data_IF_193054698920
#
_entry.id   IF_193054698920
#
_cell.length_a   1.000
_cell.length_b   1.000
_cell.length_c   1.000
_cell.angle_alpha   90.00
_cell.angle_beta   90.00
_cell.angle_gamma   90.00
#
_symmetry.space_group_name_H-M   'P 1'
#
loop_
_entity.id
_entity.type
_entity.pdbx_description
1 polymer ?
#
# COMPACT_ATOMS: atom_id res chain seq x y z
N UNK A 1 3.53 0.43 -13.39
CA UNK A 1 3.77 1.52 -12.30
C UNK A 1 2.66 1.72 -11.49
N UNK A 2 2.78 1.82 -9.72
CA UNK A 2 1.58 1.78 -8.72
C UNK A 2 0.89 2.82 -9.11
N UNK A 3 -0.32 2.61 -9.00
CA UNK A 3 -1.07 3.97 -8.81
C UNK A 3 -1.73 4.77 -7.50
N UNK A 4 -0.95 6.09 -7.26
CA UNK A 4 -1.13 6.74 -5.82
C UNK A 4 -1.79 7.20 -5.53
N UNK A 5 -2.87 7.49 -4.60
CA UNK A 5 -3.94 8.51 -4.65
C UNK A 5 -3.72 9.23 -3.18
N UNK A 6 -3.63 10.40 -3.22
CA UNK A 6 -3.39 11.07 -1.63
C UNK A 6 -4.55 12.12 -1.68
N UNK A 7 -5.03 11.24 -0.31
CA UNK A 7 -6.51 11.87 -0.04
C UNK A 7 -6.06 13.63 1.09
N UNK A 8 -6.25 14.23 1.02
CA UNK A 8 -5.60 15.60 1.48
C UNK A 8 -6.92 16.29 1.88
N UNK A 9 -6.84 17.19 3.56
CA UNK A 9 -8.14 17.55 3.91
C UNK A 9 -7.80 18.13 5.72
N UNK A 10 -8.60 19.03 5.97
CA UNK A 10 -8.54 19.13 7.89
C UNK A 10 -9.03 17.81 8.40
N UNK A 11 -8.81 18.22 9.31
CA UNK A 11 -9.30 16.67 10.67
C UNK A 11 -11.19 17.15 10.08
N UNK A 12 -11.60 15.95 10.24
CA UNK A 12 -13.41 16.01 9.96
C UNK A 12 -13.47 16.06 8.80
N UNK A 13 -13.03 16.03 7.73
CA UNK A 13 -13.18 16.22 6.46
C UNK A 13 -13.64 15.67 5.51
N UNK A 14 -13.81 14.11 6.36
CA UNK A 14 -14.30 13.12 5.62
C UNK A 14 -13.34 12.39 4.74
N UNK A 15 -11.70 12.32 4.91
CA UNK A 15 -10.75 11.69 4.14
C UNK A 15 -10.69 9.82 4.17
N UNK A 16 -11.08 9.69 5.88
CA UNK A 16 -11.22 8.54 6.01
C UNK A 16 -12.19 7.52 5.52
N UNK A 17 -13.32 8.39 5.11
CA UNK A 17 -14.69 7.95 4.39
C UNK A 17 -14.73 7.76 2.98
N UNK A 18 -14.23 8.78 2.64
CA UNK A 18 -13.49 8.50 0.85
C UNK A 18 -12.36 7.34 0.88
N UNK A 19 -11.54 6.94 2.01
CA UNK A 19 -11.10 6.27 1.62
C UNK A 19 -11.70 4.77 1.84
N UNK A 20 -12.26 4.45 2.60
CA UNK A 20 -13.33 3.44 2.99
C UNK A 20 -14.29 2.85 1.71
N UNK A 21 -14.85 4.25 0.54
CA UNK A 21 -16.02 3.90 0.01
C UNK A 21 -15.04 3.87 -1.51
N UNK A 22 -13.67 4.26 -1.61
CA UNK A 22 -12.61 3.91 -2.85
C UNK A 22 -12.13 2.40 -2.75
N UNK A 23 -11.94 1.77 -1.46
CA UNK A 23 -11.62 0.90 -1.28
C UNK A 23 -12.60 -0.75 -1.28
N UNK A 24 -13.86 0.02 -0.79
CA UNK A 24 -14.92 -0.88 -1.20
C UNK A 24 -15.09 -1.27 -2.68
N UNK A 25 -15.06 0.00 -3.83
CA UNK A 25 -15.36 -0.05 -4.93
C UNK A 25 -14.33 -0.62 -5.80
N UNK A 26 -13.13 -0.04 -5.41
CA UNK A 26 -11.73 -0.85 -6.16
C UNK A 26 -12.05 -2.46 -5.38
N UNK A 27 -12.04 -2.95 -4.43
CA UNK A 27 -12.16 -4.03 -4.21
C UNK A 27 -13.29 -4.96 -4.70
N UNK A 28 -14.80 -4.68 -5.21
CA UNK A 28 -15.50 -5.13 -5.88
C UNK A 28 -14.77 -5.35 -7.48
N UNK A 29 -14.12 -4.66 -7.88
CA UNK A 29 -13.39 -4.86 -9.09
C UNK A 29 -12.58 -5.50 -9.08
N UNK A 30 -11.98 -6.35 -7.99
CA UNK A 30 -10.59 -7.63 -7.90
C UNK A 30 -9.44 -6.95 -7.56
N UNK A 31 -9.30 -5.29 -7.55
CA UNK A 31 -8.01 -4.80 -7.42
C UNK A 31 -7.34 -5.51 -6.23
N UNK A 32 -6.03 -5.35 -6.16
CA UNK A 32 -5.58 -5.22 -4.57
C UNK A 32 -5.09 -3.80 -3.90
N UNK A 33 -5.91 -3.23 -2.63
CA UNK A 33 -5.71 -1.87 -2.93
C UNK A 33 -4.87 -2.23 -1.22
N UNK A 34 -3.57 -1.08 -1.03
CA UNK A 34 -3.08 -0.46 -0.23
C UNK A 34 -3.53 -0.06 0.21
N UNK A 35 -3.44 0.50 1.98
CA UNK A 35 -3.51 2.12 2.36
C UNK A 35 -2.22 2.72 3.17
N UNK A 36 -2.40 3.79 2.52
CA UNK A 36 -1.10 4.49 3.91
C UNK A 36 -1.64 5.57 4.51
N UNK A 37 -1.34 5.67 5.79
CA UNK A 37 -1.98 6.38 6.63
C UNK A 37 -0.92 6.95 7.77
N UNK A 38 -0.38 8.83 7.09
CA UNK A 38 0.06 9.36 7.66
C UNK A 38 0.05 9.84 9.36
N UNK A 39 0.42 9.25 10.08
CA UNK A 39 0.66 9.91 11.58
C UNK A 39 1.07 10.61 12.12
N UNK A 40 0.41 11.92 13.08
CA UNK A 40 1.47 12.56 13.57
C UNK A 40 2.10 12.13 15.05
N UNK A 41 1.61 10.99 15.21
CA UNK A 41 2.09 10.53 16.78
C UNK A 41 3.06 9.40 16.50
N UNK A 42 4.08 9.34 16.45
CA UNK A 42 4.91 7.90 17.17
C UNK A 42 4.29 6.81 17.12
N UNK A 43 4.20 5.74 16.55
CA UNK A 43 3.54 4.82 16.37
C UNK A 43 4.34 3.88 17.36
N UNK A 44 5.49 4.06 17.70
CA UNK A 44 6.34 2.89 18.60
C UNK A 44 7.33 3.91 19.15
N UNK A 45 7.14 3.92 20.19
CA UNK A 45 8.11 5.42 21.17
C UNK A 45 8.64 4.60 22.36
N UNK A 46 9.79 4.90 22.95
CA UNK A 46 11.00 4.10 23.49
C UNK A 46 10.50 3.90 24.61
N UNK A 47 9.94 4.29 25.32
CA UNK A 47 8.78 3.15 26.63
C UNK A 47 8.36 1.78 25.76
N UNK A 48 8.32 1.36 24.65
CA UNK A 48 7.47 0.49 24.24
C UNK A 48 8.92 -1.07 24.19
N UNK A 49 8.41 -2.05 24.64
CA UNK A 49 9.33 -3.17 24.39
C UNK A 49 9.64 -3.67 22.98
N UNK A 50 8.40 -2.91 22.11
CA UNK A 50 9.06 -3.54 20.51
C UNK A 50 9.85 -2.21 20.27
N UNK A 51 10.04 -1.32 20.37
CA UNK A 51 10.82 -0.37 20.25
C UNK A 51 12.57 -0.78 20.75
N UNK A 52 12.17 -1.13 22.47
CA UNK A 52 13.84 -1.43 23.11
C UNK A 52 14.06 -2.74 22.07
N UNK A 53 13.76 -3.98 21.87
CA UNK A 53 14.29 -4.85 21.25
C UNK A 53 14.62 -4.63 19.74
N UNK A 54 13.88 -3.84 19.05
CA UNK A 54 14.26 -3.30 17.60
C UNK A 54 15.51 -2.51 17.76
N UNK A 55 15.51 -1.67 18.65
CA UNK A 55 17.26 -0.97 19.27
C UNK A 55 18.03 -1.91 19.45
N UNK A 56 17.80 -3.15 20.34
CA UNK A 56 19.31 -4.04 20.66
C UNK A 56 19.47 -4.86 19.40
N UNK A 57 18.77 -4.47 18.16
CA UNK A 57 19.85 -5.01 16.67
C UNK A 57 18.42 -6.03 16.10
N UNK A 58 16.94 -6.12 16.50
CA UNK A 58 16.08 -6.69 15.76
C UNK A 58 15.92 -6.58 14.45
N UNK A 59 16.29 -6.98 13.55
CA UNK A 59 15.73 -6.12 12.06
C UNK A 59 14.74 -6.38 11.90
N UNK A 60 13.18 -7.04 12.54
CA UNK A 60 12.12 -7.17 11.99
C UNK A 60 11.50 -7.23 13.81
N UNK A 61 10.16 -6.90 13.91
CA UNK A 61 9.81 -7.15 15.08
C UNK A 61 8.30 -7.04 14.91
N UNK A 62 7.60 -8.22 15.36
CA UNK A 62 6.18 -8.38 15.06
C UNK A 62 5.32 -8.04 16.67
N UNK A 63 4.38 -6.90 16.73
CA UNK A 63 3.48 -7.29 17.67
C UNK A 63 2.28 -7.72 17.52
N UNK A 64 2.16 -8.84 18.67
CA UNK A 64 0.62 -9.54 18.11
C UNK A 64 -0.03 -9.86 19.36
N UNK A 65 -1.63 -9.69 18.51
CA UNK A 65 -2.72 -10.30 19.94
C UNK A 65 -3.78 -10.74 18.58
N UNK A 66 -5.12 -10.27 18.78
CA UNK A 66 -5.99 -10.28 18.11
C UNK A 66 -5.74 -9.86 16.21
N UNK A 67 -5.16 -8.86 16.49
CA UNK A 67 -4.67 -7.95 15.22
C UNK A 67 -2.38 -8.14 14.95
N UNK A 68 -2.30 -7.53 14.02
CA UNK A 68 -0.74 -7.99 13.85
C UNK A 68 -0.14 -6.54 13.44
N UNK A 69 0.90 -5.91 14.41
CA UNK A 69 1.75 -4.82 13.52
C UNK A 69 3.10 -5.60 13.46
N UNK A 70 3.91 -5.25 12.36
CA UNK A 70 4.65 -5.29 11.73
C UNK A 70 5.94 -4.24 11.75
N UNK A 71 7.08 -4.15 12.43
CA UNK A 71 7.96 -3.33 12.89
C UNK A 71 9.18 -3.22 11.97
N UNK A 72 10.15 -2.62 10.83
CA UNK A 72 10.86 -2.85 10.62
C UNK A 72 11.63 -1.42 9.98
N UNK A 73 12.73 -1.44 9.43
CA UNK A 73 13.29 -0.09 8.66
C UNK A 73 13.23 -0.41 7.16
N UNK A 74 12.21 0.89 6.37
CA UNK A 74 12.08 0.81 5.07
C UNK A 74 11.67 2.27 5.03
N UNK A 75 12.68 2.72 3.52
CA UNK A 75 12.50 3.95 3.12
C UNK A 75 12.02 4.14 2.32
N UNK A 76 11.26 2.94 1.12
CA UNK A 76 10.96 2.86 -0.19
C UNK A 76 9.46 1.80 -0.15
N UNK A 77 8.96 1.94 1.36
CA UNK A 77 7.66 1.05 1.24
C UNK A 77 6.76 1.23 0.13
N UNK A 78 6.70 2.26 -0.32
CA UNK A 78 5.60 2.84 -0.99
C UNK A 78 5.91 1.74 -2.40
N UNK A 79 6.78 1.78 -3.14
CA UNK A 79 7.23 1.18 -4.13
C UNK A 79 7.60 -0.56 -4.29
N UNK A 80 7.73 -1.04 -2.27
CA UNK A 80 7.56 -2.36 -2.53
C UNK A 80 6.33 -2.96 -1.62
N UNK A 81 5.24 -2.35 -1.64
CA UNK A 81 3.55 -2.37 -1.50
C UNK A 81 3.42 -3.31 -2.92
N UNK A 82 2.67 -4.51 -2.48
CA UNK A 82 2.34 -5.69 -3.50
C UNK A 82 1.30 -5.35 -4.00
N UNK A 83 0.70 -3.85 -4.04
CA UNK A 83 -0.67 -3.54 -4.36
C UNK A 83 -0.91 -2.61 -5.99
N UNK A 84 -1.81 -3.12 -6.21
CA UNK A 84 -2.35 -2.57 -7.50
C UNK A 84 -2.57 -0.81 -7.09
N UNK A 85 -3.36 -0.26 -5.92
CA UNK A 85 -3.34 0.92 -5.82
C UNK A 85 -3.08 1.31 -4.48
N UNK A 86 -2.59 2.45 -4.05
CA UNK A 86 -2.19 3.05 -2.64
C UNK A 86 -2.70 4.46 -2.56
N UNK A 87 -4.23 3.92 -1.73
CA UNK A 87 -4.74 5.33 -0.82
C UNK A 87 -3.83 6.16 0.16
N UNK A 88 -3.32 6.96 0.05
CA UNK A 88 -2.29 7.99 1.11
C UNK A 88 -3.34 8.88 2.09
N UNK A 89 -4.03 8.86 3.16
CA UNK A 89 -4.12 9.36 3.97
C UNK A 89 -3.27 10.63 4.48
N UNK A 90 -3.51 11.58 4.35
CA UNK A 90 -1.83 12.43 4.82
C UNK A 90 -0.86 13.39 3.50
N UNK A 91 0.68 13.25 4.05
CA UNK A 91 1.33 14.04 3.46
C UNK A 91 1.21 14.78 2.81
N UNK A 92 0.45 16.06 3.38
CA UNK A 92 -0.03 17.75 2.71
C UNK A 92 1.06 18.16 1.92
N UNK A 93 2.09 18.13 2.50
CA UNK A 93 3.75 18.72 1.98
C UNK A 93 4.60 17.92 1.07
N UNK A 94 4.30 16.30 0.49
CA UNK A 94 4.55 16.01 -0.57
C UNK A 94 3.88 15.13 -1.40
N UNK A 95 4.41 15.46 -2.86
CA UNK A 95 3.81 14.82 -3.51
C UNK A 95 4.03 13.15 -4.27
N UNK A 96 3.22 12.83 -3.03
CA UNK A 96 3.59 10.83 -3.72
C UNK A 96 2.78 10.34 -5.02
N UNK A 97 1.73 11.67 -5.52
CA UNK A 97 0.94 10.72 -6.65
C UNK A 97 -0.28 11.82 -6.66
N UNK A 98 -1.37 11.70 -7.33
CA UNK A 98 -2.43 12.09 -7.61
C UNK A 98 -3.27 12.86 -6.48
N UNK A 99 -3.00 13.78 -6.16
CA UNK A 99 -3.25 14.35 -4.98
C UNK A 99 -5.29 15.05 -5.20
N UNK A 100 -5.90 14.49 -3.93
CA UNK A 100 -7.01 15.13 -4.10
C UNK A 100 -7.38 15.23 -2.52
N UNK A 101 -7.99 16.86 -2.98
CA UNK A 101 -8.51 17.50 -1.52
C UNK A 101 -9.93 17.10 -1.17
N UNK A 102 -10.02 17.22 -0.02
CA UNK A 102 -11.75 17.12 0.42
C UNK A 102 -11.67 17.85 1.97
N UNK A 103 -12.50 18.79 1.96
CA UNK A 103 -13.30 19.96 2.76
C UNK A 103 -14.10 19.39 3.73
N UNK A 104 -15.28 18.59 2.58
CA UNK A 104 -16.33 18.30 4.07
C UNK A 104 -16.71 16.65 3.82
N UNK A 105 -17.21 15.85 4.21
CA UNK A 105 -17.57 14.59 4.15
C UNK A 105 -18.48 14.20 3.16
N UNK A 106 -19.15 15.42 2.80
CA UNK A 106 -20.43 15.29 1.77
C UNK A 106 -19.82 14.67 0.18
N UNK A 107 -18.22 14.70 0.24
CA UNK A 107 -17.62 15.04 -1.13
C UNK A 107 -17.01 13.47 -1.26
N UNK A 108 -17.10 12.76 0.14
CA UNK A 108 -16.87 11.33 0.05
C UNK A 108 -16.78 10.64 -1.09
N UNK A 109 -18.11 10.54 -1.54
CA UNK A 109 -18.72 9.55 -2.36
C UNK A 109 -18.24 10.05 -4.17
N UNK A 110 -18.26 11.60 -3.88
CA UNK A 110 -17.36 12.29 -5.55
C UNK A 110 -15.62 11.84 -5.39
N UNK A 111 -15.06 12.29 -4.64
CA UNK A 111 -13.61 11.08 -4.47
C UNK A 111 -13.49 10.11 -4.62
N UNK A 112 -14.19 9.27 -3.91
CA UNK A 112 -14.02 7.80 -4.43
C UNK A 112 -14.51 7.19 -6.03
N UNK A 113 -15.68 8.01 -6.78
CA UNK A 113 -15.85 7.67 -7.85
C UNK A 113 -14.64 8.18 -8.76
N UNK A 114 -14.34 9.93 -8.63
CA UNK A 114 -12.87 9.64 -9.07
C UNK A 114 -11.58 8.80 -8.89
N UNK A 115 -11.51 8.61 -7.83
CA UNK A 115 -10.67 7.44 -7.57
C UNK A 115 -10.68 6.37 -8.87
N UNK A 116 -11.81 5.65 -9.05
CA UNK A 116 -12.01 4.48 -9.44
C UNK A 116 -11.97 4.99 -10.67
N UNK A 117 -12.34 6.13 -11.41
CA UNK A 117 -12.04 6.21 -12.75
C UNK A 117 -10.42 6.43 -13.50
N UNK A 118 -10.22 7.26 -12.42
CA UNK A 118 -8.40 7.42 -12.57
C UNK A 118 -7.41 5.99 -12.31
N UNK A 119 -8.34 5.09 -11.57
CA UNK A 119 -7.54 3.78 -11.19
C UNK A 119 -7.70 3.29 -12.92
N UNK A 120 -8.66 3.18 -13.37
CA UNK A 120 -8.97 2.43 -15.30
C UNK A 120 -7.99 3.10 -16.04
N UNK A 121 -7.36 4.62 -15.75
CA UNK A 121 -6.47 4.71 -17.00
C UNK A 121 -4.89 4.45 -16.67
N UNK A 122 -4.85 4.49 -15.23
CA UNK A 122 -3.91 4.42 -14.50
C UNK A 122 -3.57 2.62 -14.21
N UNK A 123 -3.87 1.97 -15.42
CA UNK A 123 -3.40 0.05 -15.85
C UNK A 123 -2.65 0.16 -16.21
N UNK A 124 -1.53 0.61 -15.90
CA UNK A 124 -0.18 -1.04 -16.01
C UNK A 124 -1.00 -1.91 -14.96
N UNK A 125 -1.56 -2.99 -15.60
CA UNK A 125 -1.90 -4.40 -14.84
C UNK A 125 -0.15 -4.80 -14.15
N UNK A 126 0.27 -4.83 -13.56
CA UNK A 126 1.52 -5.84 -13.15
C UNK A 126 1.59 -7.29 -14.29
N UNK A 127 2.09 -6.88 -15.58
CA UNK A 127 2.03 -7.85 -16.06
C UNK A 127 3.34 -8.42 -15.90
N UNK A 128 3.37 -9.88 -15.62
CA UNK A 128 4.39 -10.61 -15.18
C UNK A 128 3.15 -12.19 -14.83
N UNK A 129 4.23 -12.84 -15.47
CA UNK A 129 4.00 -14.65 -15.74
C UNK A 129 5.05 -14.74 -14.46
N UNK A 130 4.26 -15.56 -13.35
CA UNK A 130 4.95 -16.13 -12.22
C UNK A 130 5.31 -17.60 -12.91
N UNK A 131 6.73 -18.33 -12.65
CA UNK A 131 6.04 -19.51 -13.48
C UNK A 131 6.80 -19.93 -12.22
N UNK A 132 6.10 -21.35 -11.45
CA UNK A 132 6.92 -22.46 -10.18
C UNK A 132 6.95 -23.86 -11.02
N UNK A 133 8.53 -24.15 -10.89
CA UNK A 133 8.24 -25.40 -11.23
C UNK A 133 7.86 -25.68 -13.34
N UNK A 134 7.80 -24.33 -13.30
CA UNK A 134 7.33 -24.82 -15.06
C UNK A 134 6.10 -25.05 -15.07
N UNK A 135 5.21 -24.75 -14.26
CA UNK A 135 3.73 -24.41 -13.87
C UNK A 135 3.30 -22.61 -13.54
N UNK A 136 2.25 -22.17 -14.71
CA UNK A 136 2.04 -21.32 -14.55
C UNK A 136 1.05 -20.80 -13.29
N UNK A 137 1.74 -19.93 -11.88
CA UNK A 137 1.89 -19.46 -10.81
C UNK A 137 1.35 -17.58 -10.45
N UNK A 138 0.51 -17.91 -12.18
CA UNK A 138 0.37 -15.97 -11.67
C UNK A 138 -0.57 -15.79 -11.26
N UNK A 139 -1.49 -16.31 -10.54
CA UNK A 139 -2.90 -15.84 -9.64
C UNK A 139 -2.35 -14.51 -8.65
N UNK A 140 -3.45 -13.47 -9.05
CA UNK A 140 -3.46 -12.48 -9.12
C UNK A 140 -3.49 -12.33 -7.09
N UNK A 141 -2.42 -12.51 -6.45
CA UNK A 141 -2.54 -12.31 -5.22
C UNK A 141 -1.07 -11.33 -4.59
N UNK A 142 -1.25 -11.11 -3.65
CA UNK A 142 -0.37 -10.15 -2.70
C UNK A 142 0.75 -10.90 -2.76
N UNK A 143 1.15 -12.30 -2.65
CA UNK A 143 2.18 -12.85 -3.17
C UNK A 143 3.12 -12.91 -4.07
N UNK A 144 2.39 -13.27 -5.06
CA UNK A 144 2.37 -13.20 -6.44
C UNK A 144 3.11 -11.58 -7.04
N UNK A 145 2.43 -10.61 -6.92
CA UNK A 145 2.72 -9.26 -7.18
C UNK A 145 3.68 -9.09 -6.38
N UNK A 146 4.17 -9.38 -4.66
CA UNK A 146 5.18 -9.18 -4.22
C UNK A 146 6.39 -9.75 -4.90
N UNK A 147 6.41 -10.78 -5.05
CA UNK A 147 7.83 -11.67 -6.36
C UNK A 147 7.89 -10.97 -7.58
N UNK A 148 6.68 -10.56 -8.41
CA UNK A 148 6.76 -10.03 -9.80
C UNK A 148 7.20 -8.60 -9.52
N UNK A 149 6.88 -8.13 -8.54
CA UNK A 149 7.29 -6.37 -8.10
C UNK A 149 8.49 -6.43 -8.02
N UNK A 150 8.80 -7.31 -6.97
CA UNK A 150 10.68 -7.29 -6.67
C UNK A 150 11.77 -7.97 -7.54
N UNK A 151 11.12 -8.48 -8.28
CA UNK A 151 12.47 -9.07 -9.97
C UNK A 151 12.06 -8.00 -10.60
N UNK A 152 10.97 -7.04 -11.61
CA UNK A 152 10.78 -6.18 -12.09
C UNK A 152 11.71 -4.84 -11.74
N UNK A 153 11.94 -4.56 -10.08
CA UNK A 153 12.63 -3.76 -9.15
C UNK A 153 14.14 -3.80 -9.85
N UNK A 154 14.00 -5.35 -9.52
CA UNK A 154 15.35 -5.71 -9.30
C UNK A 154 16.21 -5.36 -10.72
N UNK A 155 15.67 -5.90 -12.09
CA UNK A 155 15.70 -6.20 -13.23
C UNK A 155 15.90 -7.39 -13.63
N UNK A 156 15.65 -8.79 -12.74
CA UNK A 156 15.45 -9.90 -12.66
C UNK A 156 14.63 -10.77 -13.52
N UNK A 157 15.28 -11.78 -14.44
CA UNK A 157 14.10 -12.35 -15.08
C UNK A 157 13.85 -13.58 -14.55
N UNK A 158 14.77 -13.96 -14.15
CA UNK A 158 14.76 -15.22 -13.30
C UNK A 158 15.16 -15.63 -12.33
N UNK A 159 14.61 -16.94 -11.35
CA UNK A 159 15.07 -16.55 -9.91
C UNK A 159 15.05 -18.28 -10.06
N UNK A 160 16.42 -18.84 -10.01
CA UNK A 160 16.59 -20.11 -9.55
C UNK A 160 16.98 -20.09 -8.27
N UNK A 161 16.12 -21.00 -7.20
CA UNK A 161 16.54 -21.79 -6.42
C UNK A 161 17.55 -23.20 -6.39
N UNK A 162 18.64 -22.53 -5.52
CA UNK A 162 19.68 -23.85 -5.82
C UNK A 162 19.86 -23.59 -4.53
N UNK A 163 19.40 -25.29 -4.08
CA UNK A 163 19.55 -25.95 -2.66
C UNK A 163 20.12 -27.37 -2.93
#
# INVERSE_FOLDING_TARGET
>A
MVCIFQITGKKDSGKTLAIEMAVKKLKSEGFIVGVVKHSHHIIDSENKDTFRVKRAGADIVIFHSNNCALFFDCDDYLSLMPVDVILVEGFKGLELGIKLEIENPNQAPEIAEKIDKMVSECKERVEGRLYIDGKDNSEHNLLSLFIIRLMKKKNIREIKLVD
#
